data_IF_599374429880
#
_entry.id   IF_599374429880
#
_cell.length_a   1.000
_cell.length_b   1.000
_cell.length_c   1.000
_cell.angle_alpha   90.00
_cell.angle_beta   90.00
_cell.angle_gamma   90.00
#
_symmetry.space_group_name_H-M   'P 1'
#
loop_
_entity.id
_entity.type
_entity.pdbx_description
1 polymer ?
#
# COMPACT_ATOMS: atom_id res chain seq x y z
N UNK A 1 -1.77 -36.93 4.08
CA UNK A 1 -1.01 -36.08 3.85
C UNK A 1 -1.09 -35.41 2.39
N UNK A 2 -2.25 -34.19 1.67
CA UNK A 2 -2.72 -34.51 0.75
C UNK A 2 -1.60 -32.94 0.35
N UNK A 3 -0.90 -33.46 -0.80
CA UNK A 3 -0.06 -32.44 -1.08
C UNK A 3 -0.48 -31.70 -2.60
N UNK A 4 -1.29 -30.72 -2.68
CA UNK A 4 -1.97 -30.26 -3.73
C UNK A 4 -1.05 -29.56 -5.19
N UNK A 5 -0.36 -31.09 -5.74
CA UNK A 5 -0.07 -30.99 -6.99
C UNK A 5 -0.84 -30.36 -8.44
N UNK A 6 -1.90 -29.62 -7.98
CA UNK A 6 -2.17 -29.10 -9.63
C UNK A 6 -2.65 -27.19 -9.04
N UNK A 7 -1.28 -26.55 -8.32
CA UNK A 7 -0.87 -25.55 -8.79
C UNK A 7 -0.50 -25.08 -9.97
N UNK A 8 -0.90 -24.85 -11.27
CA UNK A 8 -0.34 -24.14 -12.44
C UNK A 8 0.40 -23.05 -11.70
N UNK A 9 1.60 -23.15 -12.01
CA UNK A 9 2.76 -21.92 -12.14
C UNK A 9 1.90 -20.82 -12.16
N UNK A 10 1.99 -20.20 -11.11
CA UNK A 10 1.17 -18.37 -11.26
C UNK A 10 1.24 -17.39 -12.22
N UNK A 11 0.31 -17.52 -13.08
CA UNK A 11 0.95 -16.52 -14.34
C UNK A 11 1.50 -15.31 -14.07
N UNK A 12 2.57 -14.74 -14.24
CA UNK A 12 2.95 -13.39 -14.17
C UNK A 12 2.02 -12.19 -13.78
N UNK A 13 0.76 -12.60 -14.85
CA UNK A 13 -0.58 -11.54 -14.93
C UNK A 13 -1.42 -11.88 -13.34
N UNK A 14 -1.23 -13.20 -13.10
CA UNK A 14 -2.46 -13.51 -11.58
C UNK A 14 -1.37 -13.32 -10.32
N UNK A 15 0.35 -13.42 -10.75
CA UNK A 15 0.70 -12.63 -9.61
C UNK A 15 0.41 -11.13 -9.46
N UNK A 16 0.75 -10.57 -10.61
CA UNK A 16 0.98 -8.99 -10.45
C UNK A 16 -0.77 -8.37 -10.10
N UNK A 17 -1.93 -9.57 -10.34
CA UNK A 17 -3.50 -9.32 -9.93
C UNK A 17 -3.30 -9.03 -8.32
N UNK A 18 -2.78 -10.71 -7.98
CA UNK A 18 -2.89 -11.32 -6.61
C UNK A 18 -1.90 -9.45 -5.58
N UNK A 19 -0.44 -9.60 -6.50
CA UNK A 19 0.14 -8.20 -5.28
C UNK A 19 -0.46 -6.94 -5.49
N UNK A 20 -1.47 -5.98 -6.62
CA UNK A 20 -2.24 -5.61 -6.61
C UNK A 20 -3.28 -5.05 -5.38
N UNK A 21 -3.98 -6.95 -5.32
CA UNK A 21 -5.28 -7.01 -4.77
C UNK A 21 -4.56 -6.75 -3.13
N UNK A 22 -3.46 -7.10 -2.50
CA UNK A 22 -2.77 -7.50 -1.49
C UNK A 22 -2.35 -6.08 -0.85
N UNK A 23 -1.63 -5.25 -1.91
CA UNK A 23 -1.39 -3.54 -1.94
C UNK A 23 -2.04 -2.84 -1.32
N UNK A 24 -3.84 -2.96 -2.18
CA UNK A 24 -5.26 -2.20 -2.13
C UNK A 24 -5.65 -2.44 -0.96
N UNK A 25 -5.43 -3.49 0.21
CA UNK A 25 -6.11 -4.30 1.43
C UNK A 25 -5.27 -3.52 2.62
N UNK A 26 -3.65 -3.45 2.13
CA UNK A 26 -3.07 -2.79 2.88
C UNK A 26 -3.01 -1.47 3.18
N UNK A 27 -3.14 -0.84 2.04
CA UNK A 27 -3.39 0.49 1.93
C UNK A 27 -4.76 1.16 2.96
N UNK A 28 -5.98 0.25 2.72
CA UNK A 28 -6.92 0.34 3.61
C UNK A 28 -6.96 0.32 4.91
N UNK A 29 -5.64 -0.91 5.58
CA UNK A 29 -5.68 -1.15 6.68
C UNK A 29 -4.97 -0.11 7.52
N UNK A 30 -3.89 0.67 6.77
CA UNK A 30 -3.11 2.09 7.16
C UNK A 30 -3.83 2.92 7.13
N UNK A 31 -4.85 3.20 6.28
CA UNK A 31 -5.82 4.27 6.41
C UNK A 31 -6.64 4.29 7.97
N UNK A 32 -7.04 3.21 8.02
CA UNK A 32 -8.06 3.04 9.61
C UNK A 32 -7.15 2.65 10.50
N UNK A 33 -5.79 2.64 10.51
CA UNK A 33 -5.10 2.95 11.56
C UNK A 33 -4.74 4.56 11.94
N UNK A 34 -4.22 5.10 11.03
CA UNK A 34 -4.05 6.41 10.97
C UNK A 34 -5.25 6.78 11.38
N UNK A 35 -6.76 7.14 10.71
CA UNK A 35 -7.79 7.49 11.30
C UNK A 35 -8.01 7.18 13.29
N UNK A 36 -7.79 5.67 13.65
CA UNK A 36 -7.89 5.65 14.98
C UNK A 36 -6.75 6.55 15.77
N UNK A 37 -5.80 6.43 15.20
CA UNK A 37 -4.65 7.42 15.80
C UNK A 37 -4.71 8.78 16.09
N UNK A 38 -5.72 8.85 15.05
CA UNK A 38 -5.86 10.79 15.00
C UNK A 38 -7.28 10.98 15.86
N UNK A 39 -8.04 10.51 15.92
CA UNK A 39 -8.79 10.12 17.27
C UNK A 39 -8.28 10.24 18.67
N UNK A 40 -7.61 9.17 19.01
CA UNK A 40 -6.71 9.26 19.68
C UNK A 40 -5.86 10.44 20.10
N UNK A 41 -5.20 11.13 19.54
CA UNK A 41 -4.76 12.25 19.64
C UNK A 41 -5.90 13.32 19.55
N UNK A 42 -7.17 13.63 19.33
CA UNK A 42 -7.70 14.75 19.86
C UNK A 42 -8.03 14.30 20.90
N UNK A 43 -8.35 13.06 21.49
CA UNK A 43 -8.23 12.91 23.15
C UNK A 43 -7.37 12.94 23.94
N UNK A 44 -6.49 12.67 23.20
CA UNK A 44 -4.93 13.04 24.25
C UNK A 44 -4.77 14.54 24.59
N UNK A 45 -4.94 15.44 23.34
CA UNK A 45 -5.02 16.88 23.18
C UNK A 45 -6.08 17.47 24.50
N UNK A 46 -7.31 17.41 24.34
CA UNK A 46 -8.21 17.81 25.11
C UNK A 46 -7.66 17.43 27.20
N UNK A 47 -7.43 15.81 27.10
CA UNK A 47 -6.82 15.38 28.22
C UNK A 47 -5.45 16.51 29.03
N UNK A 48 -4.44 16.56 27.63
CA UNK A 48 -3.43 17.75 28.03
C UNK A 48 -4.03 19.09 28.49
N UNK A 49 -5.27 19.76 27.71
CA UNK A 49 -5.64 20.93 28.68
C UNK A 49 -5.80 20.56 29.70
N UNK A 50 -6.87 19.67 29.83
CA UNK A 50 -7.92 19.52 31.34
C UNK A 50 -7.03 19.41 32.59
N UNK A 51 -5.43 18.65 32.42
CA UNK A 51 -4.53 18.16 33.27
C UNK A 51 -3.35 19.46 33.20
N UNK A 52 -3.28 20.60 32.25
CA UNK A 52 -2.78 21.71 32.45
C UNK A 52 -3.58 23.15 33.07
N UNK A 53 -5.09 22.50 33.25
CA UNK A 53 -5.89 23.71 34.07
C UNK A 53 -5.59 23.21 35.27
N UNK A 54 -5.67 21.94 35.54
CA UNK A 54 -5.27 21.52 37.03
C UNK A 54 -3.83 22.29 37.73
N UNK A 55 -2.98 22.59 37.12
CA UNK A 55 -1.48 22.41 37.35
C UNK A 55 -0.79 21.41 38.07
N UNK A 56 -1.38 20.24 37.30
CA UNK A 56 -0.68 18.64 37.41
C UNK A 56 0.21 18.57 36.24
N UNK A 57 1.63 20.00 36.71
CA UNK A 57 2.56 19.70 35.56
C UNK A 57 3.52 18.82 35.35
N UNK A 58 2.96 17.43 36.31
CA UNK A 58 4.28 16.42 35.69
C UNK A 58 3.31 15.38 35.06
N UNK A 59 1.94 15.46 35.23
CA UNK A 59 0.71 14.31 34.39
C UNK A 59 0.81 15.08 32.69
N UNK A 60 0.69 16.74 32.60
CA UNK A 60 0.93 17.28 31.31
C UNK A 60 1.96 17.46 30.71
N UNK A 61 3.28 16.82 31.33
CA UNK A 61 4.30 16.49 30.75
C UNK A 61 4.55 15.28 30.17
N UNK A 62 3.87 14.31 30.72
CA UNK A 62 4.10 12.89 30.44
C UNK A 62 3.12 12.80 29.10
N UNK A 63 1.91 13.41 29.49
CA UNK A 63 0.55 13.20 28.06
C UNK A 63 1.47 13.87 26.98
N UNK A 64 1.94 15.68 27.13
CA UNK A 64 3.02 15.98 25.85
C UNK A 64 3.98 15.00 25.02
N UNK A 65 4.55 14.53 25.84
CA UNK A 65 5.38 13.09 25.59
C UNK A 65 4.77 11.95 24.53
N UNK A 66 3.89 11.36 25.04
CA UNK A 66 2.91 10.53 24.36
C UNK A 66 2.26 11.22 22.84
N UNK A 67 2.03 12.28 23.17
CA UNK A 67 1.17 13.12 22.29
C UNK A 67 2.58 12.97 20.70
N UNK A 68 3.58 13.70 21.16
CA UNK A 68 4.80 13.64 20.44
C UNK A 68 4.97 12.01 19.21
N UNK A 69 5.21 11.24 20.51
CA UNK A 69 5.19 9.83 19.71
C UNK A 69 4.11 9.46 19.00
N UNK A 70 2.79 9.76 19.38
CA UNK A 70 1.78 9.88 18.65
C UNK A 70 1.28 9.89 17.49
N UNK A 71 1.72 11.29 17.47
CA UNK A 71 1.95 12.16 16.22
C UNK A 71 3.26 11.82 14.84
N UNK A 72 4.43 11.11 15.91
CA UNK A 72 5.50 10.42 15.26
C UNK A 72 4.82 9.15 14.78
N UNK A 73 4.17 8.33 15.14
CA UNK A 73 3.09 6.98 14.57
C UNK A 73 2.75 7.55 13.48
N UNK A 74 1.59 8.36 13.65
CA UNK A 74 1.00 8.97 12.55
C UNK A 74 1.68 8.83 10.97
N UNK A 75 2.85 9.93 11.47
CA UNK A 75 3.79 10.60 10.16
C UNK A 75 4.12 8.92 9.70
N UNK A 76 4.95 8.29 10.44
CA UNK A 76 5.40 6.93 9.73
C UNK A 76 4.15 6.00 8.98
N UNK A 77 2.95 6.19 9.74
CA UNK A 77 2.28 5.37 8.93
C UNK A 77 1.86 6.29 7.29
N UNK A 78 1.51 7.42 7.57
CA UNK A 78 1.83 8.08 6.00
C UNK A 78 2.77 8.07 5.25
N UNK A 79 3.87 8.10 6.05
CA UNK A 79 5.22 7.59 4.73
C UNK A 79 4.94 6.26 4.23
N UNK A 80 4.60 4.91 5.41
CA UNK A 80 4.20 3.66 4.46
C UNK A 80 2.80 3.66 3.95
N UNK A 81 1.74 4.53 3.67
CA UNK A 81 0.69 4.43 2.40
C UNK A 81 1.71 5.24 1.33
N UNK A 82 2.24 6.39 1.83
CA UNK A 82 2.71 6.67 0.49
C UNK A 82 3.99 5.99 -0.40
N UNK A 83 4.96 5.22 0.19
CA UNK A 83 5.44 3.86 -0.19
C UNK A 83 4.58 3.08 -0.95
N UNK A 84 3.69 2.25 -0.20
CA UNK A 84 2.40 1.56 -0.71
C UNK A 84 1.89 2.31 -2.34
N UNK A 85 1.48 3.47 -2.24
CA UNK A 85 1.31 3.86 -3.77
C UNK A 85 2.31 4.01 -4.75
N UNK A 86 3.18 4.06 -4.33
CA UNK A 86 4.52 4.12 -4.83
C UNK A 86 4.91 2.85 -5.61
N UNK A 87 4.38 1.76 -5.22
CA UNK A 87 4.83 0.09 -5.26
C UNK A 87 3.72 -0.09 -6.36
N UNK A 88 2.28 0.26 -5.98
CA UNK A 88 0.95 0.24 -6.68
C UNK A 88 1.18 0.87 -8.15
N UNK A 89 1.45 2.47 -8.09
CA UNK A 89 1.95 2.61 -9.74
C UNK A 89 3.42 1.97 -10.17
N UNK A 90 4.55 1.48 -9.99
CA UNK A 90 5.44 0.76 -10.59
C UNK A 90 4.95 -0.62 -10.92
N UNK A 91 4.08 -1.42 -9.95
CA UNK A 91 3.47 -2.32 -10.62
C UNK A 91 2.45 -2.20 -11.68
N UNK A 92 1.34 -1.05 -11.33
CA UNK A 92 0.76 -0.73 -12.77
C UNK A 92 1.46 -0.50 -14.51
N UNK A 93 2.81 -0.09 -14.25
CA UNK A 93 3.46 -0.02 -15.12
C UNK A 93 4.19 -1.12 -15.74
N UNK A 94 4.56 -1.94 -14.66
CA UNK A 94 5.08 -3.73 -15.41
C UNK A 94 4.26 -4.00 -15.74
N UNK A 95 2.68 -3.62 -15.69
CA UNK A 95 1.98 -4.75 -16.52
C UNK A 95 1.31 -4.35 -17.46
N UNK A 96 1.73 -2.85 -17.84
CA UNK A 96 1.31 -2.03 -19.01
C UNK A 96 2.14 -2.56 -20.30
N UNK A 97 3.55 -2.43 -19.89
CA UNK A 97 4.86 -2.89 -20.12
C UNK A 97 4.56 -4.35 -20.55
N UNK A 98 4.42 -5.02 -19.48
CA UNK A 98 4.04 -6.64 -20.16
C UNK A 98 3.54 -7.27 -21.42
N UNK A 99 1.97 -6.27 -21.18
CA UNK A 99 0.81 -6.49 -21.83
C UNK A 99 1.32 -6.02 -23.22
N UNK A 100 1.56 -4.58 -23.63
CA UNK A 100 2.35 -4.35 -24.51
C UNK A 100 3.33 -5.27 -25.22
N UNK A 101 4.30 -6.01 -24.80
CA UNK A 101 5.48 -6.51 -25.10
C UNK A 101 4.43 -7.67 -25.42
N UNK A 102 3.57 -8.60 -24.89
CA UNK A 102 2.78 -9.72 -25.60
C UNK A 102 2.13 -9.10 -26.63
N UNK A 103 1.07 -8.17 -26.73
CA UNK A 103 0.56 -7.75 -27.61
C UNK A 103 1.59 -7.37 -29.42
N UNK A 104 2.76 -7.07 -29.23
CA UNK A 104 3.71 -6.91 -30.28
C UNK A 104 4.26 -8.11 -30.62
N UNK A 105 4.43 -8.85 -29.24
CA UNK A 105 4.65 -10.10 -29.80
C UNK A 105 4.21 -11.09 -31.06
N UNK A 106 2.30 -10.79 -30.36
CA UNK A 106 1.50 -11.28 -31.39
C UNK A 106 1.52 -10.70 -32.72
N UNK A 107 1.61 -9.37 -33.28
CA UNK A 107 1.34 -8.69 -33.67
C UNK A 107 2.87 -8.43 -34.82
N UNK A 108 4.00 -8.84 -34.05
CA UNK A 108 4.94 -9.28 -35.16
C UNK A 108 5.16 -10.74 -35.81
N UNK A 109 4.61 -11.49 -35.16
CA UNK A 109 4.24 -13.00 -35.54
C UNK A 109 2.99 -12.85 -36.84
N UNK A 110 1.84 -11.83 -36.32
CA UNK A 110 1.35 -11.99 -37.87
C UNK A 110 1.49 -11.22 -39.06
N UNK A 111 2.25 -9.86 -38.71
CA UNK A 111 3.21 -9.33 -39.90
C UNK A 111 4.08 -10.14 -40.66
N UNK A 112 4.69 -10.80 -39.42
CA UNK A 112 6.09 -12.29 -40.76
C UNK A 112 4.98 -12.82 -41.12
N UNK A 113 3.79 -13.66 -40.44
CA UNK A 113 3.30 -14.44 -41.42
C UNK A 113 2.63 -13.60 -42.99
N UNK A 114 1.81 -12.83 -42.62
CA UNK A 114 1.71 -12.03 -43.65
C UNK A 114 2.82 -11.94 -44.83
N UNK A 115 3.99 -11.37 -44.22
CA UNK A 115 4.70 -11.26 -45.17
C UNK A 115 5.61 -12.03 -45.97
N UNK A 116 5.04 -13.99 -45.27
CA UNK A 116 5.37 -15.02 -45.91
C UNK A 116 4.16 -15.22 -47.10
N UNK A 117 2.87 -14.56 -47.10
CA UNK A 117 2.29 -14.78 -47.92
C UNK A 117 2.64 -14.45 -48.99
N UNK A 118 2.85 -12.96 -48.89
CA UNK A 118 2.85 -11.47 -49.76
C UNK A 118 4.26 -12.13 -50.49
N UNK A 119 5.27 -12.83 -50.53
CA UNK A 119 6.22 -13.00 -50.93
C UNK A 119 6.35 -14.65 -51.26
#
# INVERSE_FOLDING_TARGET
>A
MNLNIFKKKTSPKDALRTSKREMAVATRGIEREIASLQMEEKKLVAEIKKTAKTGNEAATKILARQLVRLRQQITNLQGSRAQIRGMTTHTQALYANTSISTGMKGATIAMSAMNKVYI
#
